data_IF_931060355131
#
_entry.id   IF_931060355131
#
_cell.length_a   1.000
_cell.length_b   1.000
_cell.length_c   1.000
_cell.angle_alpha   90.00
_cell.angle_beta   90.00
_cell.angle_gamma   90.00
#
_symmetry.space_group_name_H-M   'P 1'
#
loop_
_entity.id
_entity.type
_entity.pdbx_description
1 polymer ?
#
# COMPACT_ATOMS: atom_id res chain seq x y z
N UNK A 1 5.61 7.36 33.44
CA UNK A 1 6.91 6.12 32.74
C UNK A 1 5.78 6.06 31.22
N UNK A 2 6.11 6.68 30.31
CA UNK A 2 5.48 6.16 28.91
C UNK A 2 5.74 5.00 28.82
N UNK A 3 4.85 4.32 28.21
CA UNK A 3 4.37 2.97 27.88
C UNK A 3 5.06 2.20 27.18
N UNK A 4 6.29 3.43 26.58
CA UNK A 4 7.25 2.69 25.52
C UNK A 4 7.16 2.96 24.41
N UNK A 5 5.71 3.37 23.95
CA UNK A 5 4.85 3.60 22.75
C UNK A 5 5.46 4.57 21.70
N UNK A 6 5.82 4.65 20.38
CA UNK A 6 6.61 5.33 19.68
C UNK A 6 5.11 5.58 18.30
N UNK A 7 5.86 6.99 17.99
CA UNK A 7 4.86 6.94 16.78
C UNK A 7 6.32 7.27 15.58
N UNK A 8 5.97 6.08 14.63
CA UNK A 8 7.25 6.39 13.42
C UNK A 8 6.75 6.19 11.74
N UNK A 9 7.20 6.88 11.23
CA UNK A 9 6.95 6.89 9.64
C UNK A 9 8.15 6.47 9.32
N UNK A 10 7.82 5.37 8.27
CA UNK A 10 8.75 4.79 7.76
C UNK A 10 8.48 4.59 5.92
N UNK A 11 8.61 5.56 5.30
CA UNK A 11 8.19 5.19 3.61
C UNK A 11 8.99 4.56 2.85
N UNK A 12 8.54 3.65 2.48
CA UNK A 12 9.12 2.49 1.52
C UNK A 12 9.37 2.89 -0.26
N UNK A 13 8.44 3.83 -0.55
CA UNK A 13 8.77 4.54 -2.16
C UNK A 13 7.82 5.74 -2.27
N UNK A 14 8.13 6.41 -2.71
CA UNK A 14 7.41 7.96 -3.32
C UNK A 14 8.45 9.33 -2.37
N UNK A 15 9.23 8.70 -1.31
CA UNK A 15 10.04 10.00 -1.08
C UNK A 15 11.43 10.17 -1.36
N UNK A 16 11.60 11.45 -2.08
CA UNK A 16 12.76 11.93 -3.06
C UNK A 16 12.75 11.42 -4.53
N UNK A 17 11.42 10.82 -4.40
CA UNK A 17 11.19 10.54 -6.15
C UNK A 17 9.66 10.48 -6.41
N UNK A 18 9.66 10.83 -7.61
CA UNK A 18 7.75 11.05 -8.26
C UNK A 18 7.51 9.07 -8.78
N UNK A 19 6.64 8.63 -8.24
CA UNK A 19 5.95 7.64 -8.13
C UNK A 19 5.93 6.34 -7.46
N UNK A 20 5.60 5.30 -6.95
CA UNK A 20 6.21 4.12 -6.14
C UNK A 20 5.34 4.70 -4.68
N UNK A 21 4.36 5.25 -4.65
CA UNK A 21 3.84 5.80 -3.03
C UNK A 21 3.88 5.03 -2.12
N UNK A 22 4.28 4.44 -1.43
CA UNK A 22 4.21 3.46 -0.29
C UNK A 22 4.75 4.19 1.22
N UNK A 23 3.96 4.76 2.14
CA UNK A 23 4.18 4.91 3.42
C UNK A 23 3.63 3.57 4.34
N UNK A 24 4.32 3.81 5.72
CA UNK A 24 3.98 3.37 6.58
C UNK A 24 3.79 3.61 7.94
N UNK A 25 3.20 4.11 8.43
CA UNK A 25 3.05 4.88 10.09
C UNK A 25 2.57 3.49 10.61
N UNK A 26 3.84 3.49 11.71
CA UNK A 26 3.46 3.17 13.08
C UNK A 26 3.75 3.47 13.91
N UNK A 27 2.34 2.73 15.25
CA UNK A 27 2.34 3.15 16.81
C UNK A 27 2.56 1.70 17.44
N UNK A 28 2.68 2.06 18.59
CA UNK A 28 2.79 0.96 19.95
C UNK A 28 4.74 0.82 20.47
N UNK A 29 5.08 -0.34 21.49
CA UNK A 29 6.09 -0.66 21.88
C UNK A 29 6.98 -0.82 20.52
N UNK A 30 8.30 -0.74 20.54
CA UNK A 30 9.07 -1.34 19.38
C UNK A 30 8.92 -2.80 18.89
N UNK A 31 8.47 -3.50 20.01
CA UNK A 31 8.69 -4.77 19.95
C UNK A 31 7.26 -5.36 19.07
N UNK A 32 6.19 -4.48 19.13
CA UNK A 32 4.76 -5.25 19.25
C UNK A 32 4.30 -3.85 17.99
N UNK A 33 4.83 -3.05 17.31
CA UNK A 33 4.20 -2.00 16.72
C UNK A 33 3.35 -2.46 15.51
N UNK A 34 2.19 -1.74 15.55
CA UNK A 34 1.26 -1.67 14.53
C UNK A 34 1.37 -0.84 13.79
N UNK A 35 1.06 -1.39 12.32
CA UNK A 35 1.96 -0.66 11.26
C UNK A 35 0.33 -0.51 10.55
N UNK A 36 0.19 0.99 10.02
CA UNK A 36 -0.89 1.44 8.75
C UNK A 36 0.09 1.48 7.45
N UNK A 37 -0.10 1.11 6.24
CA UNK A 37 0.04 1.84 5.07
C UNK A 37 -0.69 2.44 4.09
N UNK A 38 -0.37 3.45 3.65
CA UNK A 38 -0.91 4.53 3.34
C UNK A 38 -0.27 4.79 1.58
N UNK A 39 -1.35 4.03 0.51
CA UNK A 39 -0.78 3.92 -0.70
C UNK A 39 0.20 2.51 -0.89
N UNK A 40 0.03 2.13 -2.23
CA UNK A 40 0.68 0.61 -2.65
C UNK A 40 0.95 1.19 -4.46
N UNK A 41 1.80 1.94 -4.74
CA UNK A 41 1.61 2.48 -5.89
C UNK A 41 3.14 1.74 -6.67
N UNK A 42 3.34 2.31 -7.78
CA UNK A 42 4.11 1.64 -9.54
C UNK A 42 4.93 3.10 -9.52
N UNK A 43 5.94 3.02 -10.16
CA UNK A 43 6.57 3.82 -10.64
C UNK A 43 7.09 3.14 -12.50
N UNK A 44 6.83 3.94 -13.53
CA UNK A 44 7.83 4.06 -14.53
C UNK A 44 8.90 4.00 -14.74
N UNK A 45 9.25 2.83 -15.42
CA UNK A 45 11.13 3.17 -15.84
C UNK A 45 11.41 3.86 -16.90
N UNK A 46 12.49 4.92 -16.24
CA UNK A 46 13.04 5.77 -17.53
C UNK A 46 14.06 4.85 -18.69
N UNK A 47 14.31 5.52 -19.40
CA UNK A 47 15.62 5.44 -20.40
C UNK A 47 16.91 4.67 -20.30
N UNK A 48 16.90 4.15 -18.56
CA UNK A 48 18.27 3.67 -17.99
C UNK A 48 17.67 2.60 -17.35
N UNK A 49 16.85 2.24 -17.59
CA UNK A 49 15.92 0.31 -17.37
C UNK A 49 15.26 -0.10 -18.27
N UNK A 50 16.40 -0.39 -19.48
CA UNK A 50 15.80 -1.01 -20.69
C UNK A 50 15.02 -2.14 -20.32
N UNK A 51 13.91 -2.45 -20.67
CA UNK A 51 13.13 -3.71 -20.46
C UNK A 51 12.40 -3.81 -19.49
N UNK A 52 12.64 -2.80 -18.82
CA UNK A 52 11.66 -2.80 -17.49
C UNK A 52 10.23 -2.07 -17.57
N UNK A 53 9.25 -2.23 -17.12
CA UNK A 53 8.08 -1.53 -17.46
C UNK A 53 7.24 -0.75 -16.27
N UNK A 54 7.65 -1.87 -14.99
CA UNK A 54 6.95 -0.91 -14.19
C UNK A 54 7.78 -1.27 -12.91
N UNK A 55 8.04 -0.35 -11.95
CA UNK A 55 9.29 -0.16 -10.51
C UNK A 55 7.86 -0.37 -9.32
N UNK A 56 8.31 -1.40 -8.56
CA UNK A 56 7.56 -1.43 -7.24
C UNK A 56 8.37 -1.24 -5.92
N UNK A 57 7.84 -0.76 -4.79
CA UNK A 57 8.24 -0.73 -3.27
C UNK A 57 9.09 -2.20 -3.27
N UNK A 58 9.85 -2.17 -2.61
CA UNK A 58 10.38 -3.19 -1.41
C UNK A 58 9.77 -2.97 -0.32
N UNK A 59 9.06 -4.48 0.21
CA UNK A 59 8.22 -4.50 1.16
C UNK A 59 9.31 -5.45 2.15
N UNK A 60 10.10 -5.95 1.95
CA UNK A 60 10.71 -6.89 2.66
C UNK A 60 10.92 -6.59 4.20
N UNK A 61 10.41 -5.38 4.34
CA UNK A 61 10.57 -4.68 5.87
C UNK A 61 9.13 -5.28 6.24
N UNK A 62 8.17 -4.77 5.92
CA UNK A 62 6.82 -4.89 6.72
C UNK A 62 6.05 -6.32 6.31
N UNK A 63 7.05 -7.30 5.15
CA UNK A 63 6.02 -8.57 5.35
C UNK A 63 7.29 -9.50 5.89
N UNK A 64 7.93 -9.09 6.81
CA UNK A 64 8.40 -10.05 8.27
C UNK A 64 7.31 -9.30 9.27
N UNK A 65 6.29 -8.33 9.08
CA UNK A 65 5.73 -7.94 10.37
C UNK A 65 4.40 -7.76 9.91
N UNK A 66 3.89 -8.70 8.49
CA UNK A 66 2.65 -8.49 8.48
C UNK A 66 1.70 -8.93 9.35
N UNK A 67 2.10 -9.67 10.14
CA UNK A 67 0.61 -10.17 11.17
C UNK A 67 0.66 -8.59 12.00
N UNK A 68 1.45 -7.62 11.82
CA UNK A 68 0.71 -6.34 12.40
C UNK A 68 0.38 -5.17 11.78
N UNK A 69 0.60 -5.12 10.75
CA UNK A 69 -0.26 -4.72 9.39
C UNK A 69 -2.08 -4.62 9.20
N UNK A 70 -2.12 -3.84 10.28
CA UNK A 70 -3.49 -3.59 10.30
C UNK A 70 -4.42 -2.80 9.71
N UNK A 71 -3.60 -2.43 8.70
CA UNK A 71 -4.69 -2.23 7.22
C UNK A 71 -3.70 -1.24 5.91
N UNK A 72 -4.41 -1.11 4.98
CA UNK A 72 -3.97 0.01 3.87
C UNK A 72 -4.54 0.44 3.24
N UNK A 73 -4.53 1.67 3.78
CA UNK A 73 -5.18 3.02 2.61
C UNK A 73 -5.05 3.01 1.46
N UNK A 74 -5.89 3.12 0.53
CA UNK A 74 -5.59 4.13 -0.76
C UNK A 74 -6.54 4.98 -0.96
N UNK A 75 -5.40 6.39 -0.68
CA UNK A 75 -5.86 7.73 -0.53
C UNK A 75 -6.76 8.15 -2.45
N UNK A 76 -5.86 7.67 -3.18
CA UNK A 76 -7.11 7.74 -4.46
C UNK A 76 -6.83 6.93 -5.98
N UNK A 77 -6.78 7.16 -6.94
CA UNK A 77 -6.70 5.84 -7.60
C UNK A 77 -5.42 6.20 -9.02
N UNK A 78 -4.69 7.00 -8.63
CA UNK A 78 -3.35 7.01 -10.11
C UNK A 78 -2.92 6.04 -9.42
N UNK A 79 -1.83 5.57 -10.79
CA UNK A 79 -1.23 4.13 -10.36
C UNK A 79 0.03 4.53 -9.84
N UNK A 80 0.37 5.59 -9.52
CA UNK A 80 1.60 5.59 -8.74
C UNK A 80 1.31 5.83 -6.90
N UNK A 81 -0.13 5.26 -6.48
CA UNK A 81 -0.60 5.58 -5.69
C UNK A 81 -1.70 3.92 -5.20
N UNK A 82 -2.04 3.25 -6.36
CA UNK A 82 -2.60 1.62 -6.36
C UNK A 82 -2.06 1.25 -7.52
N UNK A 83 -1.11 1.21 -8.54
CA UNK A 83 -0.79 0.16 -9.42
C UNK A 83 -0.20 -0.90 -8.70
N UNK A 84 0.62 -0.95 -7.57
CA UNK A 84 1.51 -2.13 -7.22
C UNK A 84 0.68 -2.84 -6.78
N UNK A 85 -1.10 -2.53 -5.61
CA UNK A 85 -2.12 -3.49 -5.12
C UNK A 85 -2.35 -4.47 -5.26
N UNK A 86 -2.66 -4.88 -6.46
CA UNK A 86 -2.35 -6.35 -6.89
C UNK A 86 -1.78 -6.99 -7.60
N UNK A 87 -0.49 -6.81 -7.54
CA UNK A 87 0.77 -7.45 -7.81
C UNK A 87 1.23 -7.73 -6.21
N UNK A 88 1.40 -7.39 -4.85
CA UNK A 88 2.00 -7.46 -3.94
C UNK A 88 0.96 -7.40 -2.58
N UNK A 89 -0.54 -7.42 -2.40
CA UNK A 89 -1.41 -7.39 -1.53
C UNK A 89 -1.10 -9.04 -1.48
N UNK A 90 -1.27 -9.84 -2.22
CA UNK A 90 -0.82 -11.47 -1.85
C UNK A 90 0.05 -11.64 -0.64
N UNK A 91 1.21 -10.94 -0.52
CA UNK A 91 1.44 -10.95 0.11
C UNK A 91 1.92 -10.14 2.11
N UNK A 92 0.71 -9.60 1.75
CA UNK A 92 0.52 -8.45 2.53
C UNK A 92 -0.90 -9.12 3.77
N UNK A 93 -1.82 -9.31 2.44
CA UNK A 93 -2.75 -10.01 3.03
C UNK A 93 -4.05 -8.99 4.07
N UNK A 94 -3.27 -7.90 3.78
CA UNK A 94 -4.14 -6.94 4.75
C UNK A 94 -5.50 -6.32 4.77
N UNK A 95 -6.02 -5.87 5.27
CA UNK A 95 -7.64 -5.46 4.67
C UNK A 95 -7.38 -3.57 4.25
N UNK A 96 -7.86 -3.82 2.80
CA UNK A 96 -7.61 -2.58 2.07
C UNK A 96 -8.64 -1.77 2.12
N UNK A 97 -8.60 -0.22 2.42
CA UNK A 97 -9.94 0.77 2.38
C UNK A 97 -9.69 1.62 1.32
N UNK A 98 -10.51 2.12 0.64
CA UNK A 98 -10.25 2.87 -0.45
C UNK A 98 -11.97 3.44 -0.26
N UNK A 99 -12.32 4.87 -1.58
CA UNK A 99 -13.21 5.56 -1.82
C UNK A 99 -13.74 4.45 -2.79
N UNK A 100 -15.57 5.12 -3.37
CA UNK A 100 -15.87 4.20 -4.27
C UNK A 100 -15.35 4.29 -5.63
N UNK A 101 -14.61 5.10 -6.21
CA UNK A 101 -14.15 5.27 -7.36
C UNK A 101 -12.51 4.77 -7.47
N UNK A 102 -12.08 4.64 -6.31
CA UNK A 102 -10.59 3.92 -6.40
C UNK A 102 -11.11 2.39 -6.46
N UNK A 103 -11.81 2.35 -5.64
CA UNK A 103 -12.54 0.50 -5.87
C UNK A 103 -13.24 0.30 -7.00
N UNK A 104 -13.92 0.94 -7.41
CA UNK A 104 -13.98 0.88 -8.88
C UNK A 104 -13.28 0.76 -9.90
N UNK A 105 -12.15 1.71 -10.11
CA UNK A 105 -11.03 1.31 -11.10
C UNK A 105 -10.05 0.12 -10.68
N UNK A 106 -10.01 -0.67 -9.44
CA UNK A 106 -9.07 -1.82 -9.18
C UNK A 106 -9.93 -3.13 -9.44
N UNK A 107 -11.58 -2.63 -8.98
CA UNK A 107 -12.13 -4.07 -9.84
C UNK A 107 -12.01 -3.96 -11.43
N UNK A 108 -12.49 -2.93 -11.81
CA UNK A 108 -12.06 -2.52 -13.28
C UNK A 108 -10.59 -3.11 -14.03
N UNK A 109 -9.79 -3.20 -13.63
CA UNK A 109 -8.47 -3.60 -13.73
C UNK A 109 -8.07 -4.94 -13.68
N UNK A 110 -8.63 -5.52 -12.08
CA UNK A 110 -8.60 -7.12 -11.69
C UNK A 110 -9.35 -7.45 -13.04
N UNK A 111 -10.61 -7.07 -13.35
CA UNK A 111 -11.19 -8.29 -14.58
C UNK A 111 -10.55 -7.50 -16.12
N UNK A 112 -9.48 -6.94 -16.33
CA UNK A 112 -9.02 -6.97 -17.16
C UNK A 112 -7.66 -7.50 -17.57
N UNK A 113 -7.11 -8.10 -16.12
CA UNK A 113 -5.85 -8.68 -15.47
C UNK A 113 -6.04 -10.24 -15.11
N UNK A 114 -5.73 -11.44 -16.31
CA UNK A 114 -5.64 -12.81 -15.85
C UNK A 114 -5.39 -13.42 -14.66
N UNK A 115 -5.98 -14.24 -13.84
CA UNK A 115 -5.32 -14.92 -12.58
C UNK A 115 -5.02 -13.15 -10.75
N UNK A 116 -5.75 -12.26 -11.17
CA UNK A 116 -5.34 -11.26 -10.65
C UNK A 116 -5.73 -11.51 -9.43
N UNK A 117 -5.53 -10.95 -8.43
CA UNK A 117 -6.41 -11.60 -7.04
C UNK A 117 -7.19 -10.88 -6.39
N UNK A 118 -8.43 -11.72 -6.11
CA UNK A 118 -9.51 -10.91 -5.22
C UNK A 118 -9.18 -10.19 -3.94
N UNK A 119 -9.09 -8.96 -4.06
CA UNK A 119 -8.80 -8.44 -2.82
C UNK A 119 -10.62 -8.03 -2.18
N UNK A 120 -10.26 -8.16 -1.01
CA UNK A 120 -11.02 -7.47 -0.57
C UNK A 120 -11.56 -6.03 0.30
N UNK A 121 -12.06 -5.59 -0.79
CA UNK A 121 -11.93 -4.16 -0.65
C UNK A 121 -12.82 -3.67 0.44
N UNK A 122 -12.48 -2.94 1.32
CA UNK A 122 -14.05 -2.00 2.13
C UNK A 122 -14.09 -0.92 1.45
N UNK A 123 -14.93 -0.36 0.92
CA UNK A 123 -15.29 1.10 0.29
C UNK A 123 -15.45 1.90 1.74
N UNK A 124 -14.74 3.02 1.58
CA UNK A 124 -15.40 3.96 3.01
C UNK A 124 -15.84 5.23 1.89
N UNK A 125 -16.20 6.04 2.72
CA UNK A 125 -17.23 7.61 2.21
C UNK A 125 -16.17 8.50 2.60
N UNK A 126 -16.02 9.82 2.40
CA UNK A 126 -15.32 10.99 2.92
C UNK A 126 -16.15 11.35 4.13
N UNK A 127 -15.13 11.65 5.13
CA UNK A 127 -15.42 11.73 6.71
C UNK A 127 -15.85 10.55 7.36
N UNK A 128 -15.94 9.18 6.81
CA UNK A 128 -15.88 8.18 7.68
C UNK A 128 -14.73 7.72 8.63
N UNK A 129 -14.91 7.19 9.84
CA UNK A 129 -13.99 6.98 10.91
C UNK A 129 -13.76 5.32 10.92
N UNK A 130 -13.03 4.71 10.80
CA UNK A 130 -12.59 3.03 10.71
C UNK A 130 -11.23 2.67 11.55
#
# INVERSE_FOLDING_TARGET
MTDGSEFVFAPLGGLGEIGMNCALYGYGPANARQWLMVDLGVAFAGEDLPGVDLIVPDLGFIEKAKKNLVGIVITHAHEDHIGALAELWPDLGAPVYMTRFAAGLSEARRLGEPDAPKIPLKVVELGDRI
#
